data_IF_707272324122
#
_entry.id   IF_707272324122
#
_cell.length_a   1.000
_cell.length_b   1.000
_cell.length_c   1.000
_cell.angle_alpha   90.00
_cell.angle_beta   90.00
_cell.angle_gamma   90.00
#
_symmetry.space_group_name_H-M   'P 1'
#
loop_
_entity.id
_entity.type
_entity.pdbx_description
1 polymer ?
#
# COMPACT_ATOMS: atom_id res chain seq x y z
N UNK A 1 10.44 15.59 14.62
CA UNK A 1 9.17 15.71 15.30
C UNK A 1 9.25 15.28 16.42
N UNK A 2 8.37 16.57 17.05
CA UNK A 2 8.20 16.48 18.66
C UNK A 2 7.34 15.42 19.13
N UNK A 3 7.20 14.45 20.02
CA UNK A 3 6.54 13.77 20.94
C UNK A 3 6.12 13.48 22.15
N UNK A 4 4.66 13.53 21.71
CA UNK A 4 3.93 13.43 23.73
C UNK A 4 3.61 12.61 24.17
N UNK A 5 4.41 11.10 23.34
CA UNK A 5 3.74 10.05 24.31
C UNK A 5 3.35 9.46 23.22
N UNK A 6 2.79 7.81 23.98
CA UNK A 6 2.12 7.32 23.12
C UNK A 6 0.29 7.34 23.38
N UNK A 7 0.12 7.90 24.92
CA UNK A 7 -1.03 7.95 25.30
C UNK A 7 -1.88 9.11 24.28
N UNK A 8 -3.34 9.09 24.50
CA UNK A 8 -3.87 10.53 23.78
C UNK A 8 -3.79 10.20 22.21
N UNK A 9 -4.82 11.40 21.96
CA UNK A 9 -4.62 11.55 20.51
C UNK A 9 -3.17 12.53 19.66
N UNK A 10 -2.91 12.78 18.48
CA UNK A 10 -2.29 13.71 18.02
C UNK A 10 -2.38 15.13 18.50
N UNK A 11 -1.19 15.47 18.84
CA UNK A 11 -1.12 16.78 19.44
C UNK A 11 -0.35 17.77 17.98
N UNK A 12 -1.19 19.26 18.16
CA UNK A 12 -0.58 20.20 17.07
C UNK A 12 0.73 20.38 17.30
N UNK A 13 1.62 20.38 17.98
CA UNK A 13 2.84 20.18 17.62
C UNK A 13 3.65 19.40 17.18
N UNK A 14 3.00 17.84 17.32
CA UNK A 14 3.42 16.90 16.58
C UNK A 14 3.47 17.10 15.02
N UNK A 15 2.26 17.37 14.85
CA UNK A 15 1.43 17.64 13.58
C UNK A 15 2.13 18.84 12.66
N UNK A 16 2.58 19.73 13.28
CA UNK A 16 3.53 21.13 12.51
C UNK A 16 5.54 20.92 12.24
N UNK A 17 5.70 20.07 13.53
CA UNK A 17 6.87 19.35 12.92
C UNK A 17 6.97 18.36 12.35
N UNK A 18 6.00 17.21 12.27
CA UNK A 18 6.14 16.67 11.12
C UNK A 18 5.84 17.32 9.50
N UNK A 19 4.66 18.14 10.03
CA UNK A 19 4.96 18.99 8.32
C UNK A 19 6.34 19.86 8.24
N UNK A 20 7.45 20.10 8.98
CA UNK A 20 8.67 21.24 9.00
C UNK A 20 9.62 19.62 8.65
N UNK A 21 9.46 18.74 8.49
CA UNK A 21 9.91 16.98 7.98
C UNK A 21 9.99 17.57 6.60
N UNK A 22 8.31 17.02 6.03
CA UNK A 22 8.03 17.31 4.92
C UNK A 22 8.51 18.30 4.07
N UNK A 23 8.27 19.49 4.59
CA UNK A 23 9.16 20.86 3.75
C UNK A 23 10.04 20.76 3.48
N UNK A 24 11.69 19.79 3.97
CA UNK A 24 12.72 19.91 3.63
C UNK A 24 13.00 18.72 2.61
N UNK A 25 11.88 18.55 1.90
CA UNK A 25 12.15 17.77 0.49
C UNK A 25 12.70 18.45 -0.87
N UNK A 26 13.75 18.08 -1.27
CA UNK A 26 14.08 18.35 -2.57
C UNK A 26 13.62 17.91 -3.65
N UNK A 27 13.23 18.29 -4.81
CA UNK A 27 12.00 17.80 -5.89
C UNK A 27 12.99 16.74 -6.67
N UNK A 28 13.34 16.00 -7.50
CA UNK A 28 13.79 14.95 -8.71
C UNK A 28 13.63 15.49 -9.70
N UNK A 29 14.74 16.73 -10.35
CA UNK A 29 14.91 16.91 -11.62
C UNK A 29 14.98 16.07 -12.91
N UNK A 30 15.44 14.93 -12.80
CA UNK A 30 15.65 14.00 -13.83
C UNK A 30 15.72 12.23 -13.62
N UNK A 31 15.28 11.82 -14.69
CA UNK A 31 14.84 9.72 -14.41
C UNK A 31 16.36 9.27 -14.01
N UNK A 32 16.58 8.12 -13.60
CA UNK A 32 17.71 7.42 -13.44
C UNK A 32 18.38 7.64 -12.16
N UNK A 33 17.47 7.95 -11.49
CA UNK A 33 18.37 8.66 -10.20
C UNK A 33 17.63 7.29 -9.23
N UNK A 34 18.51 6.24 -8.61
CA UNK A 34 18.01 5.02 -8.64
C UNK A 34 16.62 4.77 -7.90
N UNK A 35 16.35 4.53 -6.50
CA UNK A 35 14.95 4.25 -6.32
C UNK A 35 14.45 5.46 -5.68
N UNK A 36 14.73 6.21 -5.91
CA UNK A 36 14.28 7.79 -5.13
C UNK A 36 12.74 8.15 -5.05
N UNK A 37 12.40 8.00 -6.12
CA UNK A 37 10.76 7.80 -6.15
C UNK A 37 9.96 6.88 -5.86
N UNK A 38 10.61 5.45 -5.59
CA UNK A 38 10.01 4.43 -5.00
C UNK A 38 10.39 3.94 -3.66
N UNK A 39 11.04 3.71 -2.96
CA UNK A 39 11.54 3.36 -1.74
C UNK A 39 12.26 3.95 -1.57
N UNK A 40 13.09 5.09 -2.14
CA UNK A 40 13.73 6.40 -1.55
C UNK A 40 13.35 7.44 -0.86
N UNK A 41 13.76 8.37 -0.60
CA UNK A 41 13.36 9.54 0.18
C UNK A 41 12.15 10.13 -0.36
N UNK A 42 11.78 10.20 -1.67
CA UNK A 42 10.51 10.67 -2.44
C UNK A 42 9.71 9.85 -2.21
N UNK A 43 9.71 8.77 -2.53
CA UNK A 43 8.39 7.57 -2.88
C UNK A 43 8.09 7.46 -1.01
N UNK A 44 8.78 7.70 0.09
CA UNK A 44 8.62 7.38 1.42
C UNK A 44 7.96 8.64 1.88
N UNK A 45 8.37 9.65 1.08
CA UNK A 45 7.91 10.99 1.74
C UNK A 45 6.18 11.48 1.26
N UNK A 46 6.14 10.97 -0.06
CA UNK A 46 5.07 10.67 -0.49
C UNK A 46 3.94 9.91 0.20
N UNK A 47 4.41 8.49 0.77
CA UNK A 47 3.17 7.99 1.20
C UNK A 47 3.24 8.28 2.79
N UNK A 48 4.38 8.92 3.36
CA UNK A 48 4.29 9.86 4.62
C UNK A 48 3.68 10.79 4.73
N UNK A 49 3.52 11.53 3.67
CA UNK A 49 2.57 12.69 3.87
C UNK A 49 0.92 12.44 3.72
N UNK A 50 0.64 11.33 2.82
CA UNK A 50 -0.48 10.60 2.66
C UNK A 50 -0.75 10.13 4.27
N UNK A 51 -0.26 9.86 4.96
CA UNK A 51 -0.68 9.27 6.19
C UNK A 51 -0.95 10.22 7.11
N UNK A 52 0.22 11.38 6.98
CA UNK A 52 -0.44 12.34 7.72
C UNK A 52 -1.72 13.30 7.32
N UNK A 53 -1.82 13.50 6.02
CA UNK A 53 -3.13 13.55 5.58
C UNK A 53 -4.59 13.18 6.17
N UNK A 54 -4.59 11.87 6.01
CA UNK A 54 -5.37 10.90 6.61
C UNK A 54 -5.56 11.14 8.42
N UNK A 55 -4.57 11.72 8.54
CA UNK A 55 -4.96 11.78 10.46
C UNK A 55 -5.29 13.29 10.65
N UNK A 56 -4.91 14.02 10.09
CA UNK A 56 -5.40 15.38 9.71
C UNK A 56 -6.41 16.59 8.75
N UNK A 57 -6.39 15.49 7.33
CA UNK A 57 -7.03 16.75 6.41
C UNK A 57 -6.02 18.09 6.74
N UNK A 58 -4.97 17.81 6.80
CA UNK A 58 -3.97 19.45 6.41
C UNK A 58 -3.51 19.01 4.98
N UNK A 59 -4.33 20.17 4.52
CA UNK A 59 -4.04 20.07 3.04
C UNK A 59 -2.28 20.43 2.47
N UNK A 60 -1.86 20.91 3.44
CA UNK A 60 -0.37 21.19 3.76
C UNK A 60 0.20 19.71 3.04
N UNK A 61 -0.05 19.24 4.10
CA UNK A 61 0.48 17.34 4.05
C UNK A 61 0.20 16.63 2.63
N UNK A 62 -1.54 17.11 1.88
CA UNK A 62 -1.54 15.99 0.90
C UNK A 62 -0.72 17.19 -0.60
N UNK A 63 -0.47 18.38 -0.77
CA UNK A 63 0.47 19.35 -1.29
C UNK A 63 1.90 18.43 -1.28
N UNK A 64 2.40 18.18 -0.51
CA UNK A 64 3.44 17.45 -0.46
C UNK A 64 3.32 16.37 -1.44
N UNK A 65 2.35 15.24 -1.22
CA UNK A 65 2.34 13.78 -1.92
C UNK A 65 1.70 14.27 -3.34
N UNK A 66 1.00 15.35 -3.81
CA UNK A 66 1.04 15.77 -5.17
C UNK A 66 2.55 16.51 -5.58
N UNK A 67 2.78 17.38 -5.28
CA UNK A 67 4.41 17.73 -5.71
C UNK A 67 4.97 16.58 -6.04
N UNK A 68 4.98 15.19 -5.12
CA UNK A 68 5.63 14.08 -5.58
C UNK A 68 4.98 13.44 -7.07
N UNK A 69 3.83 13.52 -6.71
CA UNK A 69 2.91 12.76 -8.12
C UNK A 69 3.36 13.96 -9.24
N UNK A 70 3.00 14.75 -9.13
CA UNK A 70 3.42 15.91 -10.16
C UNK A 70 5.33 15.59 -10.64
N UNK A 71 6.11 15.19 -10.29
CA UNK A 71 7.33 14.98 -10.49
C UNK A 71 7.07 13.57 -11.11
N UNK A 72 6.78 12.54 -10.59
CA UNK A 72 6.73 11.55 -10.93
C UNK A 72 5.85 11.42 -12.70
N UNK A 73 4.93 11.96 -12.38
CA UNK A 73 4.07 11.87 -14.21
C UNK A 73 4.91 12.86 -14.74
N UNK A 74 5.53 13.92 -14.46
CA UNK A 74 6.79 14.61 -15.53
C UNK A 74 8.17 13.95 -16.06
N UNK A 75 8.41 13.03 -15.35
CA UNK A 75 9.57 12.16 -15.38
C UNK A 75 9.47 10.80 -15.97
N UNK A 76 7.95 10.29 -15.73
CA UNK A 76 8.19 9.17 -16.89
C UNK A 76 7.95 9.07 -18.05
N UNK A 77 9.07 7.93 -18.01
CA UNK A 77 9.85 7.81 -19.62
C UNK A 77 9.48 8.33 -21.09
N UNK A 78 8.12 7.78 -20.89
CA UNK A 78 7.83 8.19 -22.31
C UNK A 78 7.19 9.64 -22.69
N UNK A 79 7.32 10.35 -21.37
CA UNK A 79 7.12 11.88 -21.21
C UNK A 79 8.34 12.86 -20.98
N UNK A 80 9.70 12.13 -21.23
CA UNK A 80 11.31 13.10 -21.15
C UNK A 80 10.95 13.06 -22.67
N UNK A 81 11.62 14.62 -22.67
CA UNK A 81 11.96 15.42 -23.78
C UNK A 81 13.15 14.49 -24.79
N UNK A 82 12.99 14.05 -26.12
CA UNK A 82 14.34 13.42 -26.59
C UNK A 82 13.32 12.05 -26.98
N UNK A 83 11.78 11.75 -26.48
CA UNK A 83 11.16 10.32 -26.20
C UNK A 83 11.59 9.46 -25.33
N UNK A 84 12.61 9.67 -24.18
CA UNK A 84 12.69 8.77 -23.20
C UNK A 84 13.75 7.34 -23.59
N UNK A 85 14.11 6.62 -23.13
CA UNK A 85 15.17 5.57 -23.12
C UNK A 85 13.96 4.26 -23.74
N UNK A 86 14.76 3.02 -24.57
CA UNK A 86 14.56 2.09 -24.57
C UNK A 86 15.19 1.04 -23.28
N UNK A 87 13.88 0.47 -22.97
CA UNK A 87 14.11 -0.44 -21.55
C UNK A 87 14.43 -1.88 -22.45
N UNK A 88 14.63 -2.65 -21.33
CA UNK A 88 14.72 -4.27 -21.48
C UNK A 88 14.05 -4.83 -22.32
N UNK A 89 12.52 -4.15 -22.71
CA UNK A 89 11.05 -4.50 -23.61
C UNK A 89 11.63 -4.73 -24.76
N UNK A 90 12.45 -3.57 -24.99
CA UNK A 90 12.82 -3.11 -26.66
C UNK A 90 12.12 -1.63 -27.02
N UNK A 91 11.20 -1.06 -26.03
CA UNK A 91 10.49 -0.36 -26.03
C UNK A 91 10.75 0.58 -25.08
N UNK A 92 10.31 2.06 -25.93
CA UNK A 92 9.69 3.23 -24.66
C UNK A 92 8.58 3.31 -24.10
N UNK A 93 8.71 2.53 -23.06
CA UNK A 93 7.19 2.00 -21.99
C UNK A 93 7.26 2.88 -20.86
N UNK A 94 5.88 3.40 -20.49
CA UNK A 94 5.56 4.28 -19.55
C UNK A 94 6.29 4.11 -18.26
N UNK A 95 7.39 3.86 -17.85
CA UNK A 95 7.77 3.36 -16.45
C UNK A 95 8.77 4.59 -16.53
N UNK A 96 9.75 4.54 -15.16
CA UNK A 96 10.65 5.52 -14.49
C UNK A 96 11.83 4.24 -14.08
N UNK A 97 12.63 4.11 -15.55
CA UNK A 97 13.97 3.37 -15.05
C UNK A 97 14.37 3.64 -13.71
N UNK A 98 15.45 3.36 -12.87
CA UNK A 98 16.18 4.05 -11.63
C UNK A 98 16.91 3.40 -11.68
N UNK A 99 18.05 3.36 -12.35
CA UNK A 99 19.50 2.88 -12.07
C UNK A 99 19.61 3.71 -13.35
N UNK A 100 20.77 3.01 -14.24
CA UNK A 100 21.99 3.39 -15.43
C UNK A 100 21.20 3.83 -16.61
N UNK A 101 20.90 4.56 -17.09
CA UNK A 101 20.01 4.86 -18.65
C UNK A 101 21.15 4.49 -19.53
N UNK A 102 22.41 4.67 -19.31
CA UNK A 102 23.57 3.66 -20.17
C UNK A 102 24.35 2.90 -19.71
N UNK A 103 23.57 1.51 -19.79
CA UNK A 103 24.26 0.32 -18.87
C UNK A 103 25.58 0.03 -19.91
N UNK A 104 26.12 -0.62 -19.13
CA UNK A 104 27.54 -1.53 -20.19
C UNK A 104 27.07 -2.37 -21.05
N UNK A 105 27.92 -2.62 -22.05
CA UNK A 105 27.86 -3.22 -23.40
C UNK A 105 27.04 -4.75 -22.89
N UNK A 106 25.97 -5.05 -23.55
CA UNK A 106 25.35 -6.48 -23.43
C UNK A 106 24.20 -6.61 -22.11
N UNK A 107 24.08 -4.75 -21.40
CA UNK A 107 23.17 -5.07 -20.67
C UNK A 107 22.41 -3.87 -21.37
N UNK A 108 20.73 -4.21 -20.77
CA UNK A 108 19.76 -3.36 -21.20
C UNK A 108 19.01 -2.59 -19.78
N UNK A 109 18.63 -1.64 -20.31
CA UNK A 109 18.36 -0.24 -19.14
C UNK A 109 17.02 -1.11 -18.79
N UNK A 110 16.54 -1.63 -17.32
CA UNK A 110 16.08 -1.58 -16.12
C UNK A 110 15.37 -1.11 -15.93
N UNK A 111 13.87 -1.35 -15.55
CA UNK A 111 12.56 -1.05 -14.89
C UNK A 111 12.07 -2.53 -14.91
N UNK A 112 11.21 -2.59 -12.61
CA UNK A 112 11.30 -4.14 -11.93
C UNK A 112 10.07 -3.38 -11.49
N UNK A 113 9.86 -4.00 -10.52
CA UNK A 113 9.04 -4.09 -9.51
C UNK A 113 8.80 -2.65 -9.01
N UNK A 114 9.49 -1.78 -8.90
CA UNK A 114 10.13 -0.71 -8.36
C UNK A 114 8.73 0.14 -8.95
N UNK A 115 8.37 -0.32 -10.41
CA UNK A 115 7.67 0.87 -11.16
C UNK A 115 6.24 0.75 -10.04
N UNK A 116 5.46 -0.09 -9.35
CA UNK A 116 4.25 -0.21 -8.94
C UNK A 116 3.78 0.57 -7.68
N UNK A 117 5.47 0.54 -7.04
CA UNK A 117 5.28 1.93 -6.07
C UNK A 117 5.10 3.17 -6.63
N UNK A 118 6.00 3.12 -7.16
CA UNK A 118 5.54 4.51 -8.52
C UNK A 118 4.66 5.30 -8.33
N UNK A 119 4.23 4.45 -9.41
CA UNK A 119 2.64 4.03 -9.49
C UNK A 119 1.58 4.54 -8.13
N UNK A 120 2.12 3.81 -7.40
CA UNK A 120 0.80 4.05 -6.29
C UNK A 120 0.90 4.77 -5.17
N UNK A 121 2.01 5.63 -5.13
CA UNK A 121 2.38 6.81 -4.49
C UNK A 121 1.76 8.00 -5.52
N UNK A 122 1.62 8.01 -6.87
CA UNK A 122 1.31 8.76 -7.61
C UNK A 122 -0.62 8.99 -7.39
N UNK A 123 -1.06 7.49 -7.40
CA UNK A 123 -2.63 7.07 -7.62
C UNK A 123 -2.97 7.45 -5.93
N UNK A 124 -2.28 7.14 -5.21
CA UNK A 124 -2.51 7.62 -3.95
C UNK A 124 -2.87 9.15 -3.42
N UNK A 125 -2.14 9.93 -4.18
CA UNK A 125 -2.61 11.36 -4.18
C UNK A 125 -3.88 11.52 -5.09
N UNK A 126 -4.18 11.07 -6.05
CA UNK A 126 -5.37 11.28 -6.60
C UNK A 126 -6.82 10.67 -6.31
N UNK A 127 -6.40 9.30 -4.83
CA UNK A 127 -7.44 9.15 -4.04
C UNK A 127 -7.87 10.01 -3.33
N UNK A 128 -6.66 11.32 -2.61
CA UNK A 128 -7.26 11.35 -1.73
C UNK A 128 -7.91 13.11 -1.93
N UNK A 129 -7.31 13.38 -3.31
CA UNK A 129 -8.06 14.57 -3.95
C UNK A 129 -9.43 13.97 -4.34
N UNK A 130 -10.01 13.03 -4.70
CA UNK A 130 -11.11 12.53 -5.62
C UNK A 130 -12.17 12.00 -4.06
N UNK A 131 -11.31 11.80 -2.78
CA UNK A 131 -11.89 11.77 -1.18
C UNK A 131 -12.30 13.22 -0.93
N UNK A 132 -11.78 14.38 -1.71
CA UNK A 132 -11.95 15.49 -1.09
C UNK A 132 -12.61 16.46 -1.92
N UNK A 133 -14.04 16.73 -2.12
CA UNK A 133 -14.52 17.20 -3.33
C UNK A 133 -14.45 18.87 -2.98
N UNK A 134 -13.97 19.61 -2.22
CA UNK A 134 -14.05 20.58 -1.90
C UNK A 134 -12.69 21.30 -2.37
N UNK A 135 -11.93 20.39 -2.47
CA UNK A 135 -10.53 20.76 -3.53
C UNK A 135 -10.73 20.58 -5.14
N UNK A 136 -11.90 19.85 -5.78
CA UNK A 136 -11.70 19.50 -7.14
C UNK A 136 -11.11 20.91 -8.11
N UNK A 137 -12.43 21.84 -7.67
CA UNK A 137 -12.36 23.12 -8.49
C UNK A 137 -10.72 24.15 -8.04
N UNK A 138 -10.57 24.15 -6.46
CA UNK A 138 -9.14 24.58 -6.28
C UNK A 138 -8.20 24.20 -7.14
N UNK A 139 -7.35 26.01 -7.46
CA UNK A 139 -6.11 25.62 -8.17
C UNK A 139 -4.96 25.16 -6.78
N UNK A 140 -3.95 23.98 -7.04
CA UNK A 140 -2.83 24.02 -5.79
C UNK A 140 -2.08 25.27 -5.88
N UNK A 141 -1.11 25.58 -4.73
CA UNK A 141 0.46 26.20 -4.67
C UNK A 141 1.24 25.69 -6.01
N UNK A 142 1.77 26.49 -6.56
CA UNK A 142 3.06 26.08 -7.59
C UNK A 142 3.83 25.29 -6.53
N UNK A 143 3.93 23.71 -7.23
CA UNK A 143 5.11 23.38 -6.36
C UNK A 143 6.43 23.52 -7.25
N UNK A 144 7.59 22.98 -6.22
CA UNK A 144 9.04 22.68 -7.09
C UNK A 144 8.90 21.44 -7.52
N UNK A 145 10.14 21.14 -8.54
CA UNK A 145 10.38 20.42 -9.18
C UNK A 145 9.28 20.37 -10.71
N UNK A 146 9.74 19.52 -11.60
CA UNK A 146 9.43 19.11 -12.90
C UNK A 146 7.64 18.93 -12.97
N UNK A 147 7.10 19.59 -13.54
CA UNK A 147 5.61 19.28 -13.81
C UNK A 147 5.41 19.54 -14.92
N UNK A 148 3.66 18.34 -15.60
CA UNK A 148 3.47 18.39 -16.79
C UNK A 148 2.38 19.42 -17.17
N UNK A 149 1.76 19.94 -15.93
CA UNK A 149 0.54 20.95 -15.70
C UNK A 149 0.82 22.35 -15.59
N UNK A 150 0.14 23.02 -16.23
CA UNK A 150 0.58 25.01 -16.22
C UNK A 150 -0.58 24.91 -14.67
N UNK A 151 -0.16 26.21 -14.40
CA UNK A 151 -0.60 27.02 -13.50
C UNK A 151 -2.43 26.92 -12.79
N UNK A 152 -2.84 26.98 -14.02
CA UNK A 152 -4.76 27.31 -14.22
C UNK A 152 -4.77 25.64 -13.51
N UNK A 153 -4.79 24.29 -13.75
CA UNK A 153 -4.46 22.96 -14.04
C UNK A 153 -5.23 22.88 -12.28
N UNK A 154 -6.41 22.22 -11.89
CA UNK A 154 -7.07 22.31 -10.66
C UNK A 154 -6.53 20.81 -10.09
N UNK A 155 -6.69 20.74 -8.66
CA UNK A 155 -6.59 19.56 -8.11
C UNK A 155 -7.02 18.02 -8.88
N UNK A 156 -8.80 18.39 -9.04
CA UNK A 156 -9.58 17.44 -10.28
C UNK A 156 -8.45 16.78 -11.42
N UNK A 157 -7.87 17.89 -12.05
CA UNK A 157 -7.60 17.88 -13.25
C UNK A 157 -6.21 16.85 -13.15
N UNK A 158 -5.56 17.00 -11.75
CA UNK A 158 -4.07 16.20 -11.55
C UNK A 158 -4.43 14.65 -11.10
N UNK A 159 -5.48 14.83 -10.46
CA UNK A 159 -5.78 13.14 -10.44
C UNK A 159 -6.53 12.68 -11.23
N UNK A 160 -7.51 12.95 -12.23
CA UNK A 160 -7.55 12.03 -13.44
C UNK A 160 -6.10 12.04 -14.33
N UNK A 161 -5.14 12.85 -14.24
CA UNK A 161 -3.99 12.68 -15.29
C UNK A 161 -3.08 11.31 -14.44
N UNK A 162 -3.22 11.81 -13.27
CA UNK A 162 -2.37 10.98 -12.73
C UNK A 162 -2.91 9.20 -12.51
N UNK A 163 -4.30 8.69 -12.49
CA UNK A 163 -5.09 7.96 -12.71
C UNK A 163 -4.67 7.41 -14.10
N UNK A 164 -4.87 8.36 -15.31
CA UNK A 164 -4.35 8.06 -16.61
C UNK A 164 -2.98 7.76 -17.13
N UNK A 165 -2.45 7.88 -16.23
CA UNK A 165 -0.64 7.58 -16.85
C UNK A 165 -0.42 6.21 -16.07
N UNK A 166 -1.08 6.21 -14.77
CA UNK A 166 -1.06 5.05 -13.88
C UNK A 166 -1.51 3.85 -15.11
N UNK A 167 -2.83 3.99 -14.95
CA UNK A 167 -3.45 2.92 -16.02
C UNK A 167 -2.36 2.62 -17.10
N UNK A 168 -1.90 3.15 -17.65
CA UNK A 168 -1.22 3.51 -19.07
C UNK A 168 0.20 2.53 -18.88
N UNK A 169 0.98 2.66 -17.74
CA UNK A 169 1.73 1.56 -16.58
C UNK A 169 1.52 -0.03 -16.55
N UNK A 170 0.05 0.07 -15.98
CA UNK A 170 -0.35 -1.45 -15.96
C UNK A 170 -0.79 -2.11 -16.77
N UNK A 171 -1.08 -1.23 -17.75
CA UNK A 171 -1.99 -2.30 -19.03
C UNK A 171 -0.87 -2.16 -19.73
N UNK A 172 0.30 -1.29 -20.46
CA UNK A 172 1.31 -1.26 -21.07
C UNK A 172 2.40 -2.28 -20.66
N UNK A 173 2.82 -1.88 -19.20
CA UNK A 173 4.06 -2.64 -18.35
C UNK A 173 3.42 -3.79 -17.75
N UNK A 174 2.94 -3.98 -17.03
CA UNK A 174 3.02 -4.69 -16.01
C UNK A 174 2.47 -6.21 -16.36
N UNK A 175 2.01 -6.22 -17.18
CA UNK A 175 1.12 -7.49 -17.66
C UNK A 175 2.41 -8.73 -18.09
N UNK A 176 3.34 -8.19 -18.22
CA UNK A 176 4.80 -8.67 -18.40
C UNK A 176 5.18 -9.71 -17.04
N UNK A 177 5.11 -9.52 -15.92
CA UNK A 177 5.22 -10.00 -14.61
C UNK A 177 3.69 -10.65 -13.92
N UNK A 178 3.06 -11.06 -14.92
CA UNK A 178 1.87 -12.11 -14.54
C UNK A 178 2.13 -13.16 -15.03
N UNK A 179 1.89 -14.48 -14.28
CA UNK A 179 2.20 -15.96 -14.75
C UNK A 179 0.42 -16.10 -15.43
N UNK A 180 0.81 -16.88 -15.46
CA UNK A 180 -1.27 -17.84 -16.23
C UNK A 180 -1.88 -18.20 -14.94
N UNK A 181 -1.14 -17.69 -13.88
CA UNK A 181 -2.66 -17.89 -12.84
C UNK A 181 -2.42 -16.42 -12.20
N UNK A 182 -2.35 -15.26 -12.78
CA UNK A 182 -2.08 -13.86 -12.12
C UNK A 182 -1.33 -13.91 -11.15
N UNK A 183 -0.23 -14.81 -11.34
CA UNK A 183 0.82 -14.40 -9.64
C UNK A 183 1.85 -13.80 -10.64
N UNK A 184 2.13 -13.17 -9.99
CA UNK A 184 3.43 -12.19 -9.88
C UNK A 184 4.69 -12.77 -9.82
N UNK A 185 5.63 -12.49 -11.23
CA UNK A 185 6.92 -13.19 -11.14
C UNK A 185 7.45 -12.34 -11.78
N UNK A 186 9.12 -13.06 -11.83
CA UNK A 186 10.06 -11.82 -12.63
C UNK A 186 9.64 -12.50 -14.21
N UNK A 187 9.58 -11.04 -15.05
CA UNK A 187 9.55 -11.30 -16.30
C UNK A 187 9.99 -12.52 -17.22
N UNK A 188 9.11 -13.10 -17.82
CA UNK A 188 9.21 -14.56 -18.15
C UNK A 188 9.57 -14.19 -19.63
N UNK A 189 10.97 -13.55 -19.78
CA UNK A 189 11.26 -12.64 -21.12
C UNK A 189 12.74 -13.05 -20.92
N UNK A 190 13.45 -13.50 -21.93
CA UNK A 190 15.15 -13.75 -22.36
C UNK A 190 15.96 -12.56 -21.96
N UNK A 191 15.16 -11.53 -22.27
CA UNK A 191 16.22 -10.04 -22.00
C UNK A 191 15.99 -9.30 -20.59
N UNK A 192 15.11 -9.83 -19.77
CA UNK A 192 15.08 -9.75 -18.45
C UNK A 192 16.54 -10.78 -17.94
N UNK A 193 17.27 -11.18 -18.19
CA UNK A 193 18.70 -11.97 -17.48
C UNK A 193 19.62 -11.14 -18.45
N UNK A 194 19.01 -9.79 -19.14
CA UNK A 194 20.15 -8.84 -19.28
C UNK A 194 20.03 -7.38 -18.82
N UNK A 195 19.61 -7.64 -17.60
CA UNK A 195 19.11 -6.12 -16.79
C UNK A 195 20.08 -6.17 -15.94
N UNK A 196 20.93 -6.94 -15.30
CA UNK A 196 21.96 -7.44 -14.03
C UNK A 196 20.80 -7.48 -13.02
N UNK A 197 19.49 -7.98 -13.34
CA UNK A 197 19.01 -8.60 -11.93
C UNK A 197 19.53 -9.59 -11.46
N UNK A 198 19.56 -9.83 -9.84
CA UNK A 198 19.97 -11.45 -9.75
C UNK A 198 19.13 -11.76 -9.76
N UNK A 199 17.61 -11.93 -10.03
CA UNK A 199 16.38 -12.53 -10.25
C UNK A 199 16.52 -13.48 -11.70
N UNK A 200 16.77 -14.90 -11.78
CA UNK A 200 16.12 -15.19 -13.46
C UNK A 200 15.08 -15.25 -13.45
N UNK A 201 14.65 -14.88 -15.16
CA UNK A 201 13.32 -14.85 -15.46
C UNK A 201 12.47 -15.58 -15.20
N UNK A 202 11.36 -15.88 -15.32
CA UNK A 202 10.47 -16.67 -14.92
C UNK A 202 9.84 -17.00 -13.79
N UNK A 203 10.82 -16.66 -12.62
CA UNK A 203 11.06 -16.85 -11.31
C UNK A 203 10.15 -16.53 -10.50
N UNK A 204 9.93 -17.07 -9.46
CA UNK A 204 8.87 -16.37 -8.03
C UNK A 204 9.56 -15.12 -8.18
N UNK A 205 8.76 -13.74 -7.70
CA UNK A 205 9.29 -12.47 -7.79
C UNK A 205 9.15 -12.37 -6.02
N UNK A 206 10.43 -12.04 -5.00
CA UNK A 206 10.71 -11.54 -3.88
C UNK A 206 9.13 -10.86 -3.32
N UNK A 207 8.78 -11.29 -2.10
CA UNK A 207 8.03 -10.78 -1.68
C UNK A 207 8.05 -9.52 -1.51
N UNK A 208 8.81 -8.59 -1.34
CA UNK A 208 9.15 -7.12 -1.12
C UNK A 208 8.34 -6.52 -2.14
N UNK A 209 9.56 -7.00 -3.20
CA UNK A 209 9.07 -6.94 -4.72
C UNK A 209 8.05 -6.76 -5.14
N UNK A 210 7.19 -7.61 -4.43
CA UNK A 210 5.63 -8.32 -5.75
C UNK A 210 4.89 -7.91 -4.46
N UNK A 211 5.11 -7.16 -3.31
CA UNK A 211 4.30 -5.96 -2.98
C UNK A 211 4.05 -4.33 -3.10
N UNK A 212 5.85 -3.91 -3.71
CA UNK A 212 5.85 -2.95 -4.45
C UNK A 212 4.63 -2.83 -5.76
N UNK A 213 4.63 -4.00 -6.59
CA UNK A 213 3.27 -4.54 -7.55
C UNK A 213 2.06 -4.24 -7.10
N UNK A 214 1.99 -4.87 -5.85
CA UNK A 214 0.71 -4.95 -5.53
C UNK A 214 0.07 -3.51 -5.12
N UNK A 215 0.81 -2.35 -4.72
CA UNK A 215 0.80 -1.56 -3.83
C UNK A 215 -0.10 -0.70 -5.30
N UNK A 216 0.29 0.13 -6.40
CA UNK A 216 -0.23 0.47 -7.47
C UNK A 216 -1.69 -0.52 -7.99
N UNK A 217 -1.69 -1.42 -8.33
CA UNK A 217 -2.90 -2.64 -8.12
C UNK A 217 -4.15 -1.76 -7.22
N UNK A 218 -3.56 -2.05 -5.89
CA UNK A 218 -4.57 -1.14 -4.80
C UNK A 218 -5.22 0.13 -5.17
N UNK A 219 -4.22 0.67 -5.11
CA UNK A 219 -4.73 2.47 -5.52
C UNK A 219 -5.18 2.51 -6.62
N UNK A 220 -5.06 2.06 -7.48
CA UNK A 220 -5.53 2.04 -8.94
C UNK A 220 -7.31 1.36 -8.60
N UNK A 221 -7.42 0.26 -7.98
CA UNK A 221 -8.77 -0.51 -7.84
C UNK A 221 -9.68 0.76 -6.86
N UNK A 222 -8.89 1.55 -6.16
CA UNK A 222 -9.54 2.35 -4.95
C UNK A 222 -9.67 3.40 -6.49
N UNK A 223 -8.96 3.99 -6.94
CA UNK A 223 -9.19 5.27 -8.06
C UNK A 223 -10.87 4.62 -8.86
N UNK A 224 -10.58 3.21 -9.09
CA UNK A 224 -11.69 3.02 -10.18
C UNK A 224 -13.28 2.84 -9.30
N UNK A 225 -13.18 2.64 -8.36
CA UNK A 225 -14.74 2.72 -7.62
C UNK A 225 -15.17 4.09 -7.14
N UNK A 226 -14.52 5.77 -7.70
CA UNK A 226 -14.89 6.61 -7.56
C UNK A 226 -15.82 7.26 -9.04
N UNK A 227 -17.05 7.86 -8.48
CA UNK A 227 -17.58 8.56 -9.78
C UNK A 227 -16.63 9.24 -10.69
N UNK A 228 -15.46 9.53 -10.63
CA UNK A 228 -14.61 10.35 -11.77
C UNK A 228 -13.85 9.09 -12.29
N UNK A 229 -13.59 8.20 -12.11
CA UNK A 229 -12.57 7.01 -12.94
C UNK A 229 -13.47 5.64 -13.02
N UNK A 230 -15.08 6.03 -12.61
CA UNK A 230 -15.40 4.62 -12.32
C UNK A 230 -14.75 3.66 -13.63
N UNK A 231 -14.59 2.20 -13.34
CA UNK A 231 -14.18 1.05 -14.25
C UNK A 231 -14.19 -0.12 -13.21
N UNK A 232 -15.79 -1.02 -13.10
CA UNK A 232 -16.05 -1.73 -12.28
C UNK A 232 -15.19 -3.11 -12.63
N UNK A 233 -14.60 -3.29 -14.19
CA UNK A 233 -13.90 -4.40 -14.53
C UNK A 233 -12.21 -4.36 -14.39
N UNK A 234 -12.01 -2.96 -14.34
CA UNK A 234 -10.43 -2.90 -13.84
C UNK A 234 -10.06 -3.69 -12.65
N UNK A 235 -11.32 -2.78 -11.70
CA UNK A 235 -11.61 -2.89 -10.06
C UNK A 235 -11.37 -4.33 -10.09
N UNK A 236 -12.19 -5.28 -10.76
CA UNK A 236 -12.88 -6.40 -10.13
C UNK A 236 -10.83 -7.65 -10.90
N UNK A 237 -10.46 -7.12 -12.04
CA UNK A 237 -9.55 -7.53 -12.78
C UNK A 237 -8.09 -7.19 -11.43
N UNK A 238 -7.88 -6.25 -11.00
CA UNK A 238 -6.88 -5.95 -9.79
C UNK A 238 -7.18 -6.60 -8.34
N UNK A 239 -8.34 -6.75 -8.39
CA UNK A 239 -8.48 -7.23 -7.07
C UNK A 239 -8.31 -9.09 -6.94
N UNK A 240 -8.72 -9.46 -7.84
CA UNK A 240 -8.20 -10.46 -8.18
C UNK A 240 -6.77 -11.42 -8.33
N UNK A 241 -6.26 -10.25 -9.24
CA UNK A 241 -4.31 -10.26 -8.95
C UNK A 241 -3.91 -10.12 -7.80
N UNK A 242 -4.85 -8.80 -6.66
CA UNK A 242 -4.06 -8.71 -5.18
C UNK A 242 -4.40 -9.77 -4.69
N UNK A 243 -5.68 -10.44 -4.81
CA UNK A 243 -5.80 -11.69 -3.81
C UNK A 243 -5.23 -12.22 -4.47
N UNK A 244 -4.71 -13.24 -5.55
CA UNK A 244 -3.81 -14.19 -5.63
C UNK A 244 -2.92 -14.02 -5.17
N UNK A 245 -2.16 -12.87 -5.24
CA UNK A 245 -0.83 -12.76 -4.56
C UNK A 245 -0.59 -12.30 -3.07
N UNK A 246 -1.69 -12.05 -2.59
CA UNK A 246 -1.73 -11.95 -1.18
C UNK A 246 -1.76 -13.20 -0.55
N UNK A 247 -2.69 -14.38 -1.44
CA UNK A 247 -2.95 -15.34 -0.85
C UNK A 247 -1.67 -16.93 -1.22
N UNK A 248 -0.89 -16.02 -2.52
CA UNK A 248 0.16 -16.83 -2.34
C UNK A 248 1.03 -16.72 -1.23
N UNK A 249 1.54 -15.45 -0.60
CA UNK A 249 1.92 -15.02 0.36
C UNK A 249 1.77 -15.66 2.19
N UNK A 250 0.18 -15.48 1.96
CA UNK A 250 0.17 -16.42 3.23
C UNK A 250 0.18 -17.74 3.17
N UNK A 251 0.30 -18.30 2.32
CA UNK A 251 0.60 -20.13 1.90
C UNK A 251 1.44 -20.11 2.69
N UNK A 252 2.54 -19.25 1.92
CA UNK A 252 3.98 -19.35 2.48
C UNK A 252 4.08 -19.27 3.65
N UNK A 253 3.32 -18.20 4.11
CA UNK A 253 3.29 -18.03 5.92
C UNK A 253 3.15 -18.85 6.64
N UNK A 254 2.07 -19.75 6.16
CA UNK A 254 1.41 -20.96 7.25
C UNK A 254 2.08 -22.39 7.16
N UNK A 255 2.77 -22.41 6.05
CA UNK A 255 3.78 -23.40 6.24
C UNK A 255 4.92 -23.10 6.53
N UNK A 256 5.21 -22.07 6.84
CA UNK A 256 6.63 -21.53 7.98
C UNK A 256 6.53 -20.88 9.47
N UNK A 257 4.97 -21.44 9.55
CA UNK A 257 4.41 -21.23 10.79
C UNK A 257 5.61 -21.92 12.11
N UNK A 258 5.70 -20.95 13.13
CA UNK A 258 6.17 -21.37 14.66
C UNK A 258 5.66 -21.15 15.75
N UNK A 259 5.78 -21.75 16.92
CA UNK A 259 5.61 -21.65 18.08
C UNK A 259 6.53 -21.18 19.13
N UNK A 260 6.48 -19.79 19.81
CA UNK A 260 7.45 -19.28 20.14
C UNK A 260 6.83 -18.79 21.20
N UNK A 261 7.38 -18.49 22.93
CA UNK A 261 6.93 -18.53 24.08
C UNK A 261 5.39 -18.54 24.14
N UNK A 262 4.81 -20.20 23.52
CA UNK A 262 3.48 -20.25 23.43
C UNK A 262 2.67 -19.47 22.61
N UNK A 263 3.16 -18.69 21.98
CA UNK A 263 2.55 -17.78 20.83
C UNK A 263 2.69 -18.52 19.32
N UNK A 264 1.64 -18.77 18.12
CA UNK A 264 1.60 -18.78 17.25
C UNK A 264 2.56 -17.62 16.22
N UNK A 265 3.42 -17.90 15.42
CA UNK A 265 4.51 -16.69 14.98
C UNK A 265 4.82 -16.93 13.18
N UNK A 266 4.69 -16.20 12.39
CA UNK A 266 5.40 -16.71 11.09
C UNK A 266 6.75 -16.55 11.21
N UNK A 267 7.35 -17.33 10.37
CA UNK A 267 8.74 -16.82 9.95
C UNK A 267 8.45 -17.29 7.94
N UNK A 268 8.97 -16.55 7.61
CA UNK A 268 8.81 -16.71 5.91
C UNK A 268 10.68 -16.23 4.98
N UNK A 269 10.49 -17.34 3.86
CA UNK A 269 11.91 -16.78 3.10
C UNK A 269 12.01 -15.59 2.71
N UNK A 270 12.15 -14.94 1.78
CA UNK A 270 12.29 -13.83 0.67
C UNK A 270 11.65 -14.01 -0.38
N UNK A 271 11.39 -15.61 -0.80
CA UNK A 271 10.72 -15.50 -2.23
C UNK A 271 9.98 -16.70 -1.91
N UNK A 272 8.97 -17.00 -2.82
CA UNK A 272 8.20 -18.62 -2.70
C UNK A 272 9.45 -20.02 -2.93
N UNK A 273 9.45 -20.72 -2.35
CA UNK A 273 10.05 -22.22 -2.74
C UNK A 273 11.61 -21.65 -2.07
N UNK A 274 12.03 -20.74 -1.52
CA UNK A 274 13.26 -20.56 -0.80
C UNK A 274 13.39 -21.25 0.42
N UNK A 275 14.79 -21.83 0.52
CA UNK A 275 14.96 -22.25 1.90
C UNK A 275 16.24 -21.38 2.76
N UNK A 276 16.46 -20.97 3.85
CA UNK A 276 17.01 -20.29 4.85
C UNK A 276 16.95 -19.46 5.97
N UNK A 277 15.54 -19.01 5.86
CA UNK A 277 14.77 -18.05 6.43
C UNK A 277 15.47 -16.37 6.53
N UNK A 278 15.93 -16.10 5.53
CA UNK A 278 16.78 -15.10 5.27
C UNK A 278 16.17 -13.20 5.11
N UNK A 279 15.23 -13.19 5.66
CA UNK A 279 14.18 -12.41 5.34
C UNK A 279 14.54 -10.90 6.48
N UNK A 280 14.72 -10.20 6.27
CA UNK A 280 15.29 -8.60 6.83
C UNK A 280 14.34 -7.67 7.60
N UNK A 281 14.26 -7.73 9.07
CA UNK A 281 13.38 -7.10 9.57
C UNK A 281 14.15 -5.68 10.01
N UNK A 282 15.06 -5.62 10.65
CA UNK A 282 15.45 -4.68 10.10
C UNK A 282 15.62 -3.27 9.33
N UNK A 283 15.23 -3.93 8.20
CA UNK A 283 15.45 -3.20 6.84
C UNK A 283 13.84 -3.20 5.99
N UNK A 284 13.78 -2.51 4.93
CA UNK A 284 12.79 -2.17 4.08
C UNK A 284 11.49 -3.58 3.63
N UNK A 285 12.65 -4.62 4.01
CA UNK A 285 11.97 -5.65 2.98
C UNK A 285 10.92 -6.58 3.70
N UNK A 286 11.35 -7.26 4.89
CA UNK A 286 9.84 -7.88 5.69
C UNK A 286 9.21 -6.75 6.23
N UNK A 287 9.36 -4.88 6.09
CA UNK A 287 8.47 -4.16 5.98
C UNK A 287 7.24 -4.02 4.74
N UNK A 288 8.11 -4.61 3.75
CA UNK A 288 7.08 -4.21 2.68
C UNK A 288 6.32 -5.34 2.51
N UNK A 289 6.67 -6.89 2.86
CA UNK A 289 6.19 -7.84 2.49
C UNK A 289 4.48 -7.72 3.45
N UNK A 290 4.81 -7.23 4.23
CA UNK A 290 3.57 -6.97 5.32
C UNK A 290 2.93 -5.63 4.97
N UNK A 291 3.26 -4.57 4.42
CA UNK A 291 2.94 -3.29 3.80
C UNK A 291 1.46 -3.86 2.70
N UNK A 292 2.09 -4.80 1.75
CA UNK A 292 0.98 -4.64 1.12
C UNK A 292 0.51 -5.57 1.73
N UNK A 293 -0.10 -6.53 2.16
CA UNK A 293 -1.26 -7.52 3.04
C UNK A 293 -1.81 -6.25 3.83
N UNK A 294 -1.85 -5.27 4.64
CA UNK A 294 -2.07 -4.43 5.28
C UNK A 294 -2.48 -3.52 4.28
N UNK A 295 -2.32 -2.82 3.10
CA UNK A 295 -3.07 -2.28 2.53
C UNK A 295 -3.97 -3.12 1.35
N UNK A 296 -3.87 -4.50 1.41
CA UNK A 296 -5.14 -5.14 1.12
C UNK A 296 -6.19 -5.13 2.00
N UNK A 297 -5.70 -5.27 3.47
CA UNK A 297 -6.44 -5.45 4.55
C UNK A 297 -7.63 -4.34 4.98
N UNK A 298 -6.63 -3.28 4.82
CA UNK A 298 -7.21 -1.81 5.27
C UNK A 298 -8.29 -1.67 4.09
N UNK A 299 -7.78 -2.06 2.66
CA UNK A 299 -8.59 -2.15 1.59
C UNK A 299 -10.16 -2.70 2.12
N UNK A 300 -9.98 -3.81 2.25
CA UNK A 300 -10.95 -4.97 2.32
C UNK A 300 -10.63 -5.92 2.47
N UNK A 301 -10.09 -6.58 3.94
CA UNK A 301 -10.17 -7.64 4.65
C UNK A 301 -11.00 -9.05 4.03
N UNK A 302 -12.09 -8.74 3.89
CA UNK A 302 -12.86 -10.03 3.59
C UNK A 302 -12.94 -10.53 2.52
N UNK A 303 -12.20 -9.66 1.14
CA UNK A 303 -12.68 -9.81 -0.44
C UNK A 303 -10.87 -10.83 -0.44
N UNK A 304 -10.17 -10.30 0.09
CA UNK A 304 -8.87 -10.79 0.77
C UNK A 304 -8.19 -11.83 1.41
N UNK A 305 -9.18 -12.66 2.20
CA UNK A 305 -8.93 -13.43 2.55
C UNK A 305 -8.34 -13.08 3.93
N UNK A 306 -8.16 -11.95 4.34
CA UNK A 306 -7.46 -11.28 5.26
C UNK A 306 -8.08 -11.45 7.15
N UNK A 307 -7.52 -12.47 7.96
CA UNK A 307 -8.58 -12.76 8.67
C UNK A 307 -7.41 -11.99 10.37
N UNK A 308 -8.71 -11.36 11.42
CA UNK A 308 -7.87 -11.43 12.45
C UNK A 308 -6.73 -12.56 13.01
N UNK A 309 -6.80 -13.47 12.50
CA UNK A 309 -5.74 -14.77 13.08
C UNK A 309 -4.46 -14.32 12.26
N UNK A 310 -4.23 -13.98 11.17
CA UNK A 310 -2.85 -13.36 10.43
C UNK A 310 -2.57 -12.49 11.22
N UNK A 311 -3.39 -10.88 11.40
CA UNK A 311 -2.82 -10.22 11.93
C UNK A 311 -2.52 -10.10 13.55
N UNK A 312 -3.01 -11.30 14.31
CA UNK A 312 -2.53 -11.28 15.89
C UNK A 312 -1.41 -12.41 15.39
N UNK A 313 -1.06 -13.22 14.69
CA UNK A 313 0.40 -14.44 14.40
C UNK A 313 1.51 -13.28 13.44
N UNK A 314 0.85 -12.16 12.97
CA UNK A 314 2.05 -11.41 12.60
C UNK A 314 2.31 -10.09 14.40
N UNK A 315 1.97 -9.54 14.75
CA UNK A 315 1.96 -8.80 16.19
C UNK A 315 2.41 -10.14 17.14
N UNK A 316 2.27 -11.36 17.17
CA UNK A 316 2.88 -11.84 17.71
C UNK A 316 4.29 -12.62 17.64
N UNK A 317 4.62 -12.78 15.93
CA UNK A 317 5.96 -12.27 15.69
C UNK A 317 7.08 -11.40 15.79
N UNK A 318 6.34 -10.09 15.85
CA UNK A 318 6.88 -8.92 16.14
C UNK A 318 7.50 -9.24 17.76
N UNK A 319 6.58 -9.48 18.38
CA UNK A 319 6.57 -8.96 19.50
C UNK A 319 7.67 -10.42 20.67
N UNK A 320 7.58 -11.76 19.89
CA UNK A 320 7.68 -13.05 20.61
C UNK A 320 8.87 -13.52 19.91
N UNK A 321 9.30 -12.92 18.74
CA UNK A 321 10.37 -13.48 17.87
C UNK A 321 11.29 -12.25 17.60
N UNK A 322 11.23 -10.96 16.84
CA UNK A 322 11.80 -10.08 16.24
C UNK A 322 12.29 -9.02 17.50
N UNK A 323 11.47 -8.97 18.70
CA UNK A 323 11.88 -8.36 19.91
C UNK A 323 12.76 -8.48 21.10
N UNK A 324 13.84 -8.28 21.09
CA UNK A 324 14.27 -8.83 22.59
C UNK A 324 13.80 -8.21 23.83
N UNK A 325 13.30 -7.35 23.66
CA UNK A 325 12.25 -6.90 25.16
C UNK A 325 13.02 -6.22 26.02
N UNK A 326 14.17 -5.66 25.04
CA UNK A 326 15.06 -4.19 26.00
C UNK A 326 15.47 -3.00 24.80
N UNK A 327 14.64 -3.32 23.72
CA UNK A 327 14.47 -1.72 22.92
C UNK A 327 15.20 -2.46 21.65
N UNK A 328 15.84 -3.50 21.58
CA UNK A 328 16.36 -3.95 21.03
C UNK A 328 16.03 -5.31 19.68
N UNK A 329 16.24 -5.52 18.38
CA UNK A 329 15.09 -5.91 17.76
C UNK A 329 16.36 -6.79 16.54
N UNK A 330 15.81 -8.33 16.77
CA UNK A 330 16.52 -9.11 15.90
C UNK A 330 16.43 -8.07 14.12
N UNK A 331 17.75 -8.82 13.44
CA UNK A 331 18.30 -8.14 12.36
C UNK A 331 17.65 -9.57 11.09
N UNK A 332 16.83 -10.56 11.50
CA UNK A 332 16.07 -11.38 10.45
C UNK A 332 14.64 -11.33 11.59
N UNK A 333 13.70 -12.11 10.31
CA UNK A 333 12.41 -12.31 10.92
C UNK A 333 12.07 -13.90 11.68
N UNK A 334 13.44 -14.26 11.51
CA UNK A 334 13.85 -15.79 12.94
C UNK A 334 13.70 -15.43 14.22
N UNK A 335 14.17 -13.98 14.34
CA UNK A 335 14.67 -13.55 15.24
C UNK A 335 15.84 -13.31 15.91
N UNK A 336 16.97 -13.96 14.61
CA UNK A 336 18.63 -14.42 14.76
C UNK A 336 18.70 -12.86 13.76
N UNK A 337 20.43 -13.15 14.35
CA UNK A 337 21.01 -11.45 13.51
C UNK A 337 22.28 -11.98 12.85
N UNK A 338 22.71 -11.49 12.15
CA UNK A 338 23.98 -11.88 11.25
C UNK A 338 24.76 -10.43 10.77
N UNK A 339 26.02 -10.89 10.26
CA UNK A 339 26.77 -9.53 9.99
C UNK A 339 26.34 -8.86 8.69
N UNK A 340 24.83 -9.13 7.68
CA UNK A 340 24.50 -8.51 6.95
C UNK A 340 23.13 -8.28 7.61
N UNK A 341 22.28 -8.66 8.36
CA UNK A 341 20.67 -8.83 8.76
C UNK A 341 21.65 -8.53 10.51
N UNK A 342 21.77 -7.43 10.60
CA UNK A 342 22.35 -7.14 12.30
C UNK A 342 21.17 -6.51 13.25
N UNK A 343 21.63 -6.79 14.60
CA UNK A 343 20.34 -6.53 15.71
C UNK A 343 20.39 -4.49 15.41
N UNK A 344 18.96 -4.30 15.32
CA UNK A 344 18.74 -3.24 15.48
C UNK A 344 18.07 -2.29 16.79
N UNK A 345 18.04 -1.01 17.29
CA UNK A 345 17.28 -0.58 17.74
C UNK A 345 16.47 0.32 17.82
N UNK A 346 15.34 0.53 16.21
CA UNK A 346 14.75 1.01 15.53
C UNK A 346 14.27 0.07 14.59
N UNK A 347 12.63 0.07 14.55
CA UNK A 347 11.99 -0.62 13.13
C UNK A 347 11.56 0.38 12.36
N UNK A 348 11.15 0.38 11.11
CA UNK A 348 10.52 1.02 10.37
C UNK A 348 9.07 1.28 11.01
N UNK A 349 8.26 2.77 11.24
CA UNK A 349 7.30 3.14 12.06
C UNK A 349 5.91 2.25 11.58
N UNK A 350 6.23 1.96 10.34
CA UNK A 350 4.73 1.35 9.72
C UNK A 350 4.63 -0.36 10.18
N UNK A 351 5.69 -0.64 11.30
CA UNK A 351 5.33 -1.97 11.54
C UNK A 351 4.82 -1.59 13.27
N UNK A 352 4.19 -0.40 13.34
CA UNK A 352 3.50 -0.04 14.25
C UNK A 352 1.83 -0.40 13.95
N UNK A 353 1.46 -0.57 12.71
CA UNK A 353 0.09 -0.77 12.48
C UNK A 353 -0.51 -1.93 13.19
N UNK A 354 0.39 -2.95 13.34
CA UNK A 354 -0.28 -4.07 13.79
C UNK A 354 -0.85 -4.03 15.25
N UNK A 355 -0.30 -2.74 15.87
CA UNK A 355 -0.98 -2.60 16.92
C UNK A 355 -2.90 -2.86 17.42
N UNK A 356 -3.15 -2.83 16.24
CA UNK A 356 -4.84 -3.20 15.83
C UNK A 356 -5.10 -4.75 16.49
N UNK A 357 -3.98 -5.63 16.64
CA UNK A 357 -4.13 -6.76 17.09
C UNK A 357 -3.33 -6.87 18.71
N UNK A 358 -2.50 -6.20 18.41
CA UNK A 358 -1.63 -6.00 20.16
C UNK A 358 -1.02 -4.67 20.73
N UNK A 359 -1.96 -4.15 21.20
CA UNK A 359 -2.20 -2.57 21.09
C UNK A 359 -0.55 -2.00 21.73
N UNK A 360 -0.12 -2.92 22.90
CA UNK A 360 1.06 -2.60 23.94
C UNK A 360 2.22 -2.59 22.61
N UNK A 361 2.47 -3.19 21.40
CA UNK A 361 2.93 -3.14 20.27
C UNK A 361 3.91 -1.98 19.80
N UNK A 362 2.34 -0.99 19.88
CA UNK A 362 2.88 0.53 19.55
C UNK A 362 3.71 1.12 20.04
N UNK A 363 3.43 0.57 22.00
CA UNK A 363 4.77 1.56 22.80
C UNK A 363 5.89 1.01 22.06
N UNK A 364 6.20 -0.06 22.23
CA UNK A 364 7.45 -1.00 21.93
C UNK A 364 8.07 0.14 20.54
N UNK A 365 7.49 0.15 19.51
CA UNK A 365 7.74 0.53 18.44
C UNK A 365 8.20 2.41 18.48
N UNK A 366 7.32 3.06 19.23
CA UNK A 366 7.13 4.18 19.29
C UNK A 366 8.31 4.29 20.30
N UNK A 367 8.60 3.89 21.46
CA UNK A 367 10.04 3.87 22.54
C UNK A 367 11.10 3.77 21.61
N UNK A 368 11.22 2.71 20.70
CA UNK A 368 12.73 2.52 19.91
C UNK A 368 12.89 3.46 19.24
N UNK A 369 11.82 4.30 18.38
CA UNK A 369 11.97 4.89 17.20
C UNK A 369 12.21 6.19 17.77
N UNK A 370 11.67 6.86 19.15
CA UNK A 370 11.79 8.55 19.85
C UNK A 370 13.57 8.68 20.42
N UNK A 371 13.98 7.35 21.30
CA UNK A 371 15.16 6.90 21.26
C UNK A 371 16.42 6.94 20.23
N UNK A 372 16.03 6.73 19.11
CA UNK A 372 17.09 6.85 17.82
C UNK A 372 16.63 8.29 17.28
N UNK A 373 15.36 9.02 17.13
CA UNK A 373 15.14 10.25 17.18
C UNK A 373 14.86 10.52 15.50
N UNK A 374 14.08 11.42 14.92
CA UNK A 374 13.18 11.92 14.16
C UNK A 374 13.71 12.53 13.19
N UNK A 375 15.16 13.27 12.97
CA UNK A 375 15.57 14.04 12.16
C UNK A 375 15.90 13.37 10.88
N UNK A 376 15.02 14.19 9.86
CA UNK A 376 15.35 13.95 8.23
C UNK A 376 14.31 12.23 8.12
N UNK A 377 13.99 11.63 9.10
CA UNK A 377 13.42 10.37 9.15
C UNK A 377 11.74 10.13 9.08
N UNK A 378 10.78 10.53 8.00
CA UNK A 378 10.04 10.62 8.22
C UNK A 378 9.10 9.53 8.26
N UNK A 379 9.37 8.24 7.93
CA UNK A 379 9.67 6.92 8.03
C UNK A 379 9.75 6.30 9.24
N UNK A 380 10.61 6.98 9.92
CA UNK A 380 10.03 6.68 12.12
C UNK A 380 9.48 7.72 12.78
N UNK A 381 9.01 8.61 12.39
CA UNK A 381 8.17 9.23 12.65
C UNK A 381 6.74 9.35 12.61
N UNK A 382 6.05 9.50 11.17
CA UNK A 382 5.00 9.99 10.53
C UNK A 382 3.68 8.76 10.54
N UNK A 383 3.99 7.76 10.51
CA UNK A 383 3.58 6.16 10.77
C UNK A 383 3.29 5.81 11.97
N UNK A 384 4.12 6.37 13.19
CA UNK A 384 3.60 6.63 14.45
C UNK A 384 2.34 7.21 14.76
N UNK A 385 2.31 8.70 14.24
CA UNK A 385 1.22 9.67 14.64
C UNK A 385 -0.37 8.77 14.18
N UNK A 386 0.36 7.72 12.91
CA UNK A 386 -0.95 7.72 12.34
C UNK A 386 -1.54 6.12 13.36
N UNK A 387 -0.44 5.65 13.79
CA UNK A 387 -0.95 4.77 14.87
C UNK A 387 -1.57 4.87 15.94
N UNK A 388 -0.89 6.36 16.42
CA UNK A 388 -1.56 7.22 17.67
C UNK A 388 -3.02 7.42 17.26
N UNK A 389 -3.47 7.81 16.16
CA UNK A 389 -4.52 8.60 15.47
C UNK A 389 -5.35 7.10 15.74
N UNK A 390 -5.22 6.21 15.03
CA UNK A 390 -5.64 5.07 14.73
C UNK A 390 -6.45 4.57 16.24
N UNK A 391 -6.03 4.07 17.13
CA UNK A 391 -5.78 4.02 18.38
C UNK A 391 -6.47 4.30 19.15
N UNK A 392 -6.40 6.17 19.07
CA UNK A 392 -7.05 7.15 20.05
C UNK A 392 -8.62 7.30 19.47
N UNK A 393 -9.42 6.89 18.20
CA UNK A 393 -10.27 7.16 17.60
C UNK A 393 -10.57 5.26 17.36
N UNK A 394 -9.93 4.19 18.19
CA UNK A 394 -10.37 3.20 17.95
C UNK A 394 -10.90 2.37 16.82
N UNK A 395 -10.30 2.97 16.01
CA UNK A 395 -10.59 2.49 14.37
C UNK A 395 -9.57 2.87 13.28
N UNK A 396 -8.75 1.45 12.92
CA UNK A 396 -7.84 1.13 12.34
C UNK A 396 -8.13 1.38 10.70
N UNK A 397 -9.93 1.98 10.11
CA UNK A 397 -10.08 1.99 8.78
C UNK A 397 -10.76 3.19 8.34
N UNK A 398 -10.15 3.95 9.49
CA UNK A 398 -11.07 5.18 9.44
C UNK A 398 -10.74 6.06 7.87
N UNK A 399 -9.93 5.30 7.55
CA UNK A 399 -9.58 6.52 6.15
C UNK A 399 -10.39 5.60 4.89
N UNK A 400 -9.91 4.38 5.23
CA UNK A 400 -10.89 3.06 3.94
C UNK A 400 -12.15 2.87 3.77
N UNK A 401 -12.86 3.80 4.90
CA UNK A 401 -14.49 3.75 4.70
C UNK A 401 -15.18 4.46 3.89
N UNK A 402 -14.27 5.37 3.00
CA UNK A 402 -14.85 6.45 1.84
C UNK A 402 -15.04 5.34 0.43
N UNK A 403 -14.24 4.93 0.95
CA UNK A 403 -14.43 3.62 -0.81
C UNK A 403 -14.65 2.74 -0.34
N UNK A 404 -14.94 1.68 0.67
CA UNK A 404 -15.00 0.23 0.66
C UNK A 404 -16.65 -0.09 0.73
N UNK A 405 -16.72 -0.13 -0.51
CA UNK A 405 -17.86 -1.50 -0.45
C UNK A 405 -17.49 -1.76 -1.99
N UNK A 406 -16.27 -2.94 -2.50
CA UNK A 406 -16.60 -3.75 -3.59
C UNK A 406 -17.98 -5.00 -3.85
N UNK A 407 -19.20 -4.66 -2.95
CA UNK A 407 -20.19 -5.29 -3.96
C UNK A 407 -21.13 -3.92 -4.04
N UNK A 408 -21.37 -3.02 -5.24
CA UNK A 408 -21.61 -2.37 -5.42
C UNK A 408 -22.92 -1.49 -4.28
N UNK A 409 -22.33 -0.68 -3.60
CA UNK A 409 -23.32 0.28 -2.59
C UNK A 409 -22.42 1.68 -2.37
N UNK A 410 -22.40 2.56 -3.59
CA UNK A 410 -22.42 4.06 -2.88
C UNK A 410 -23.00 4.37 -1.43
N UNK A 411 -22.44 4.68 -0.76
CA UNK A 411 -22.68 5.09 0.53
C UNK A 411 -22.75 6.74 -0.01
N UNK A 412 -23.58 7.16 -0.04
CA UNK A 412 -23.64 8.33 -0.33
C UNK A 412 -25.30 9.20 -0.62
N UNK A 413 -26.54 9.00 0.06
CA UNK A 413 -27.88 8.90 0.47
C UNK A 413 -28.16 8.99 2.23
N UNK A 414 -27.98 10.38 2.47
CA UNK A 414 -29.28 10.66 4.10
C UNK A 414 -28.80 9.82 4.81
N UNK A 415 -28.32 10.30 6.35
CA UNK A 415 -29.45 11.69 7.00
C UNK A 415 -28.63 12.37 7.38
N UNK A 416 -29.21 14.03 7.39
CA UNK A 416 -28.90 14.56 8.65
C UNK A 416 -29.50 14.48 9.51
N UNK A 417 -28.82 13.86 11.18
CA UNK A 417 -29.25 14.03 12.60
C UNK A 417 -28.89 15.55 13.09
N UNK A 418 -29.81 16.53 12.86
CA UNK A 418 -30.16 17.73 13.68
C UNK A 418 -30.33 17.09 14.94
N UNK A 419 -29.43 17.79 15.98
CA UNK A 419 -29.89 17.32 17.48
C UNK A 419 -31.43 17.98 17.75
N UNK A 420 -31.89 17.50 18.60
CA UNK A 420 -32.75 18.06 19.64
C UNK A 420 -33.68 18.66 20.09
N UNK A 421 -34.64 18.66 19.80
CA UNK A 421 -35.93 19.65 20.78
C UNK A 421 -37.36 18.56 21.21
N UNK A 422 -38.15 18.65 22.13
CA UNK A 422 -38.95 17.96 23.26
C UNK A 422 -39.82 18.30 22.54
N UNK A 423 -41.17 17.72 23.04
CA UNK A 423 -42.25 18.31 23.53
C UNK A 423 -43.55 18.08 22.16
N UNK A 424 -44.59 17.64 22.78
CA UNK A 424 -46.47 17.42 22.08
C UNK A 424 -46.81 16.59 21.01
N UNK A 425 -47.03 15.52 21.45
CA UNK A 425 -48.94 15.18 21.05
C UNK A 425 -49.43 15.41 19.93
N UNK A 426 -50.09 14.79 19.30
CA UNK A 426 -51.21 14.16 19.06
C UNK A 426 -51.88 13.16 17.54
N UNK A 427 -52.71 12.38 17.76
CA UNK A 427 -53.33 11.31 17.43
C UNK A 427 -53.23 11.73 16.06
N UNK A 428 -53.19 10.53 14.71
CA UNK A 428 -54.42 9.71 14.32
C UNK A 428 -54.08 8.66 12.98
N UNK A 429 -54.79 7.81 13.25
CA UNK A 429 -55.35 7.01 12.38
C UNK A 429 -54.14 6.32 11.28
N UNK A 430 -54.06 4.97 11.19
CA UNK A 430 -54.04 3.79 10.03
C UNK A 430 -55.37 3.51 9.06
N UNK A 431 -54.91 3.16 8.07
CA UNK A 431 -56.15 2.62 7.59
C UNK A 431 -55.10 1.40 6.76
N UNK A 432 -55.55 -0.32 7.60
CA UNK A 432 -55.25 -1.40 7.10
C UNK A 432 -55.62 -1.72 5.25
N UNK A 433 -54.59 -3.03 5.24
CA UNK A 433 -55.50 -3.70 3.81
C UNK A 433 -54.15 -3.57 2.84
N UNK A 434 -54.22 -4.83 2.57
CA UNK A 434 -53.99 -5.86 2.55
C UNK A 434 -53.01 -6.75 1.98
N UNK A 435 -52.31 -7.72 2.47
CA UNK A 435 -51.38 -8.77 2.18
C UNK A 435 -51.88 -9.79 0.70
N UNK A 436 -51.10 -10.18 -0.05
CA UNK A 436 -50.67 -10.89 -0.65
C UNK A 436 -49.47 -11.78 -0.57
N UNK A 437 -49.61 -13.14 -0.70
CA UNK A 437 -48.53 -13.79 -0.27
C UNK A 437 -48.37 -14.68 -1.41
N UNK A 438 -46.97 -14.45 -2.11
CA UNK A 438 -45.92 -15.45 -3.06
C UNK A 438 -45.11 -15.91 -2.79
N UNK A 439 -44.65 -16.70 -1.81
CA UNK A 439 -43.48 -18.02 -1.37
C UNK A 439 -42.87 -18.51 -2.53
N UNK A 440 -41.33 -18.25 -3.03
CA UNK A 440 -40.62 -18.74 -3.38
C UNK A 440 -38.98 -19.08 -2.83
N UNK A 441 -39.13 -20.56 -2.47
CA UNK A 441 -38.32 -21.18 -1.59
C UNK A 441 -36.88 -21.02 -1.74
N UNK A 442 -35.90 -21.37 -1.10
CA UNK A 442 -34.38 -21.51 -1.15
C UNK A 442 -34.13 -23.13 -1.67
N UNK A 443 -33.12 -23.36 -2.42
CA UNK A 443 -32.15 -24.93 -2.78
C UNK A 443 -31.37 -24.59 -3.75
N UNK A 444 -29.96 -24.42 -3.45
CA UNK A 444 -29.73 -26.23 -3.73
C UNK A 444 -28.04 -25.86 -3.21
N UNK A 445 -27.98 -27.18 -2.32
CA UNK A 445 -26.63 -28.13 -1.91
C UNK A 445 -26.19 -28.08 -2.89
N UNK A 446 -24.29 -28.13 -2.36
CA UNK A 446 -23.45 -28.77 -1.77
C UNK A 446 -23.12 -30.35 -2.33
N UNK A 447 -22.00 -30.90 -2.61
CA UNK A 447 -21.39 -32.21 -2.97
C UNK A 447 -21.16 -32.85 -4.52
N UNK A 448 -20.38 -32.53 -5.18
CA UNK A 448 -19.41 -34.25 -4.86
C UNK A 448 -17.65 -33.99 -5.77
N UNK A 449 -17.07 -34.80 -4.58
CA UNK A 449 -15.67 -35.33 -5.03
C UNK A 449 -15.70 -36.69 -5.31
N UNK A 450 -14.84 -37.05 -6.05
CA UNK A 450 -14.39 -38.47 -6.48
C UNK A 450 -14.56 -39.24 -7.81
N UNK A 451 -13.95 -39.49 -8.26
CA UNK A 451 -14.26 -40.96 -8.80
C UNK A 451 -12.89 -40.83 -9.48
N UNK A 452 -11.87 -42.15 -9.07
CA UNK A 452 -10.46 -42.46 -9.30
C UNK A 452 -11.16 -44.20 -9.90
N UNK A 453 -10.37 -44.07 -11.20
CA UNK A 453 -10.07 -45.32 -11.90
C UNK A 453 -10.45 -46.39 -13.03
N UNK A 454 -10.41 -46.47 -14.18
CA UNK A 454 -10.12 -47.66 -14.76
C UNK A 454 -11.19 -48.12 -16.05
N UNK A 455 -10.78 -48.28 -17.10
CA UNK A 455 -10.37 -49.41 -18.14
C UNK A 455 -9.33 -48.74 -18.82
N UNK A 456 -8.36 -49.54 -19.31
CA UNK A 456 -8.17 -51.06 -19.64
C UNK A 456 -8.34 -51.16 -21.09
N UNK A 457 -7.60 -50.61 -22.36
CA UNK A 457 -6.89 -51.15 -23.19
C UNK A 457 -5.33 -50.10 -23.31
#
# INVERSE_FOLDING_TARGET
MAWSGVDGGVTRTEIETALGMLKQLEPLWANGQDNVLSTGYLGQAAHDAGLLYEVTGDIRALDVSIQVADNILALQNANTPGGGVTIWTGAKDSVWPPGNLNPPEGQLVYAGCEQGLIVGNMVQAANYILKSPCLWHKVPPVFQGPTVFNESATYYDRALAYIKAADDTYESFFFRFLDSNLSIIQPNDPRWDLTGDSRKSGTPMPWNRRMLVLHGYIQLAIAHETPAAFDAKKTALYDTIVKRNVMDFLMALNEQKSVVNGKMTFNWDYSAGEEGHTEESQGIHAYYDQLGSWSAWQRNSAVFGLSNYIGYTFANTFENTISFGNGSFAGLVTGDSSKKAYTVNQLYAGWSFYALWLPDWFKTVAEANVASGFRGRTWLAIPLLWTKHALAVNDMTFWSGLFSSGFGVVVGTESTSSRGSSASGAHSASPRLAATSTTAALTSLVLLAAAILLQAT
#
